data_IF_616150118305
#
_entry.id   IF_616150118305
#
_cell.length_a   1.000
_cell.length_b   1.000
_cell.length_c   1.000
_cell.angle_alpha   90.00
_cell.angle_beta   90.00
_cell.angle_gamma   90.00
#
_symmetry.space_group_name_H-M   'P 1'
#
loop_
_entity.id
_entity.type
_entity.pdbx_description
1 polymer ?
#
# COMPACT_ATOMS: atom_id res chain seq x y z
N UNK A 1 -74.42 11.71 -36.98
CA UNK A 1 -73.70 10.67 -36.64
C UNK A 1 -72.38 11.53 -36.17
N UNK A 2 -72.09 11.18 -35.40
CA UNK A 2 -70.37 11.21 -34.57
C UNK A 2 -69.36 10.39 -34.68
N UNK A 3 -68.60 11.24 -35.74
CA UNK A 3 -67.53 10.41 -35.61
C UNK A 3 -66.70 10.46 -34.68
N UNK A 4 -66.37 9.25 -34.25
CA UNK A 4 -65.21 8.45 -33.44
C UNK A 4 -63.81 8.79 -33.96
N UNK A 5 -63.10 9.60 -33.54
CA UNK A 5 -61.56 9.50 -33.50
C UNK A 5 -60.81 8.77 -32.10
N UNK A 6 -59.97 7.49 -32.56
CA UNK A 6 -59.30 6.70 -32.03
C UNK A 6 -57.52 7.74 -31.94
N UNK A 7 -57.21 8.25 -30.63
CA UNK A 7 -55.75 8.34 -30.32
C UNK A 7 -54.76 7.00 -30.90
N UNK A 8 -54.12 7.29 -31.82
CA UNK A 8 -52.79 6.11 -32.14
C UNK A 8 -51.71 6.66 -30.82
N UNK A 9 -51.27 6.10 -29.70
CA UNK A 9 -50.53 5.96 -28.81
C UNK A 9 -48.91 5.14 -29.64
N UNK A 10 -48.28 5.78 -30.05
CA UNK A 10 -47.11 5.74 -30.12
C UNK A 10 -45.93 4.97 -29.21
N UNK A 11 -45.63 3.64 -28.73
CA UNK A 11 -44.86 3.12 -27.37
C UNK A 11 -43.53 3.45 -27.84
N UNK A 12 -42.78 4.77 -27.75
CA UNK A 12 -41.81 4.91 -27.61
C UNK A 12 -40.58 4.25 -26.80
N UNK A 13 -40.74 2.76 -27.41
CA UNK A 13 -39.46 1.93 -26.38
C UNK A 13 -38.02 2.66 -26.24
N UNK A 14 -37.76 3.50 -25.36
CA UNK A 14 -36.69 3.78 -25.02
C UNK A 14 -35.75 2.75 -24.79
N UNK A 15 -34.82 2.51 -25.27
CA UNK A 15 -33.32 1.74 -24.77
C UNK A 15 -32.89 2.45 -23.98
N UNK A 16 -32.98 2.19 -22.68
CA UNK A 16 -32.14 3.12 -21.95
C UNK A 16 -30.68 2.49 -22.18
N UNK A 17 -29.83 3.03 -22.74
CA UNK A 17 -28.71 2.98 -22.94
C UNK A 17 -27.63 3.15 -21.15
N UNK A 18 -27.33 1.80 -20.69
CA UNK A 18 -26.66 1.89 -19.31
C UNK A 18 -24.94 2.32 -19.75
N UNK A 19 -25.10 3.62 -18.92
CA UNK A 19 -23.78 4.18 -19.27
C UNK A 19 -22.27 2.96 -19.68
N UNK A 20 -21.72 3.35 -20.44
CA UNK A 20 -20.86 2.05 -20.75
C UNK A 20 -19.76 2.54 -19.20
N UNK A 21 -19.58 1.17 -18.67
CA UNK A 21 -18.46 1.33 -17.71
C UNK A 21 -17.32 1.60 -18.14
N UNK A 22 -16.54 2.83 -17.50
CA UNK A 22 -15.39 3.90 -17.73
C UNK A 22 -14.49 2.64 -17.20
N UNK A 23 -13.23 2.73 -17.81
CA UNK A 23 -11.97 1.94 -17.80
C UNK A 23 -10.84 2.52 -17.64
N UNK A 24 -10.30 2.24 -16.19
CA UNK A 24 -8.88 2.89 -15.89
C UNK A 24 -7.79 2.14 -16.14
N UNK A 25 -7.35 2.92 -16.91
CA UNK A 25 -5.68 2.24 -17.72
C UNK A 25 -4.48 2.90 -16.58
N UNK A 26 -3.44 1.40 -16.59
CA UNK A 26 -2.18 2.34 -16.09
C UNK A 26 -1.30 0.89 -16.36
N UNK A 27 -0.28 1.08 -17.34
CA UNK A 27 1.02 -0.32 -17.76
C UNK A 27 0.15 -1.14 -18.06
N UNK A 28 0.51 -1.78 -17.73
CA UNK A 28 -0.33 -3.24 -17.96
C UNK A 28 -1.66 -3.77 -17.47
N UNK A 29 -2.49 -2.76 -16.71
CA UNK A 29 -3.42 -3.29 -16.15
C UNK A 29 -4.56 -2.25 -16.55
N UNK A 30 -5.85 -3.47 -16.22
CA UNK A 30 -6.85 -2.28 -16.99
C UNK A 30 -8.37 -2.33 -15.78
N UNK A 31 -8.72 -1.64 -14.91
CA UNK A 31 -10.04 -1.88 -14.32
C UNK A 31 -11.44 -1.30 -14.81
N UNK A 32 -12.56 -2.22 -14.65
CA UNK A 32 -13.34 -1.65 -15.37
C UNK A 32 -14.14 -0.50 -13.85
N UNK A 33 -13.99 0.32 -13.94
CA UNK A 33 -14.50 1.18 -12.75
C UNK A 33 -16.48 1.47 -12.68
N UNK A 34 -16.77 0.22 -12.76
CA UNK A 34 -18.04 -0.02 -12.67
C UNK A 34 -18.70 -0.85 -10.79
N UNK A 35 -19.83 -1.30 -10.52
CA UNK A 35 -20.09 -1.87 -9.53
C UNK A 35 -19.27 -3.41 -9.42
N UNK A 36 -19.61 -3.89 -10.22
CA UNK A 36 -18.88 -5.42 -10.90
C UNK A 36 -17.33 -5.15 -10.57
N UNK A 37 -16.81 -5.67 -9.84
CA UNK A 37 -14.69 -5.67 -9.62
C UNK A 37 -14.77 -6.59 -11.32
N UNK A 38 -13.54 -5.82 -11.92
CA UNK A 38 -13.34 -6.57 -13.34
C UNK A 38 -11.79 -5.89 -13.27
N UNK A 39 -10.48 -7.02 -13.10
CA UNK A 39 -9.41 -6.53 -13.29
C UNK A 39 -8.63 -7.32 -14.38
N UNK A 40 -8.21 -6.53 -15.15
CA UNK A 40 -7.35 -7.37 -16.23
C UNK A 40 -6.11 -6.80 -15.83
N UNK A 41 -5.11 -7.66 -16.36
CA UNK A 41 -3.46 -7.90 -16.53
C UNK A 41 -3.28 -8.34 -18.11
N UNK A 42 -2.78 -7.56 -18.90
CA UNK A 42 -2.42 -7.61 -20.40
C UNK A 42 -3.44 -7.98 -21.09
N UNK A 43 -4.39 -7.40 -20.72
CA UNK A 43 -5.98 -7.50 -21.62
C UNK A 43 -6.71 -8.75 -21.15
N UNK A 44 -5.81 -9.55 -20.32
CA UNK A 44 -6.78 -11.08 -19.52
C UNK A 44 -7.47 -10.58 -18.02
N UNK A 45 -8.45 -11.05 -18.07
CA UNK A 45 -9.12 -10.90 -16.67
C UNK A 45 -8.58 -11.85 -15.80
N UNK A 46 -8.43 -11.50 -14.36
CA UNK A 46 -7.40 -12.12 -13.70
C UNK A 46 -8.64 -12.08 -12.37
N UNK A 47 -9.46 -11.16 -12.02
CA UNK A 47 -10.34 -11.22 -10.98
C UNK A 47 -11.70 -10.77 -11.96
N UNK A 48 -13.39 -11.52 -11.85
CA UNK A 48 -13.98 -11.24 -12.89
C UNK A 48 -15.14 -11.09 -11.57
N UNK A 49 -15.17 -10.85 -10.60
CA UNK A 49 -16.21 -10.35 -9.59
C UNK A 49 -15.42 -10.36 -8.13
N UNK A 50 -16.06 -9.69 -7.22
CA UNK A 50 -16.58 -9.94 -6.01
C UNK A 50 -17.65 -9.63 -4.89
N UNK A 51 -17.60 -10.67 -3.60
CA UNK A 51 -18.63 -10.52 -2.75
C UNK A 51 -18.53 -10.48 -1.40
N UNK A 52 -19.73 -9.91 -0.92
CA UNK A 52 -19.67 -9.71 0.20
C UNK A 52 -20.24 -10.78 1.23
N UNK A 53 -19.94 -11.89 2.24
CA UNK A 53 -21.04 -12.68 2.26
C UNK A 53 -20.75 -12.74 4.05
N UNK A 54 -21.99 -13.25 4.63
CA UNK A 54 -22.33 -13.58 5.90
C UNK A 54 -22.08 -15.00 6.30
N UNK A 55 -21.25 -15.34 6.78
CA UNK A 55 -21.14 -17.22 7.08
C UNK A 55 -21.82 -17.61 7.88
N UNK A 56 -22.99 -18.16 7.59
CA UNK A 56 -23.76 -18.88 8.79
C UNK A 56 -24.00 -20.79 8.91
N UNK A 57 -22.44 -21.10 8.79
CA UNK A 57 -22.04 -21.96 8.56
C UNK A 57 -22.55 -23.32 6.86
N UNK A 58 -23.27 -22.25 5.82
CA UNK A 58 -23.81 -22.71 4.86
C UNK A 58 -21.89 -22.45 3.88
N UNK A 59 -22.62 -23.10 3.16
CA UNK A 59 -21.24 -22.88 1.55
C UNK A 59 -21.57 -21.69 0.99
N UNK A 60 -20.11 -21.86 0.96
CA UNK A 60 -20.23 -20.27 0.01
C UNK A 60 -20.94 -19.88 -1.19
N UNK A 61 -21.26 -20.94 -2.39
CA UNK A 61 -22.06 -21.16 -2.99
C UNK A 61 -23.46 -20.94 -2.73
N UNK A 62 -23.79 -21.61 -1.56
CA UNK A 62 -25.23 -20.95 -0.66
C UNK A 62 -25.34 -20.29 -0.10
N UNK A 63 -24.58 -19.25 0.84
CA UNK A 63 -24.16 -18.22 1.52
C UNK A 63 -24.94 -17.16 0.88
N UNK A 64 -26.01 -16.27 1.17
CA UNK A 64 -26.57 -14.87 0.51
C UNK A 64 -25.67 -13.93 0.91
N UNK A 65 -25.60 -13.32 0.02
CA UNK A 65 -24.23 -11.94 -0.06
C UNK A 65 -25.16 -11.24 1.25
N UNK A 66 -23.88 -10.57 2.27
CA UNK A 66 -24.61 -9.43 3.27
C UNK A 66 -24.67 -8.79 2.29
N UNK A 67 -24.42 -7.92 0.99
CA UNK A 67 -24.28 -6.65 0.73
C UNK A 67 -24.41 -7.45 -0.84
N UNK A 68 -25.00 -6.78 -1.80
CA UNK A 68 -24.69 -6.64 -3.02
C UNK A 68 -23.89 -5.61 -3.55
N UNK A 69 -22.52 -6.17 -4.20
CA UNK A 69 -21.45 -5.65 -4.46
C UNK A 69 -21.79 -4.77 -5.48
N UNK A 70 -22.55 -5.52 -6.45
CA UNK A 70 -23.12 -4.44 -7.50
C UNK A 70 -23.75 -3.52 -7.96
N UNK A 71 -24.51 -3.02 -6.57
CA UNK A 71 -25.62 -2.30 -6.55
C UNK A 71 -25.23 -0.53 -5.58
N UNK A 72 -23.55 -1.22 -5.16
CA UNK A 72 -23.53 -0.03 -4.72
C UNK A 72 -23.12 1.91 -5.63
N UNK A 73 -23.23 2.38 -5.04
CA UNK A 73 -22.84 4.00 -5.35
C UNK A 73 -21.15 4.04 -6.20
N UNK A 74 -20.54 4.50 -6.97
CA UNK A 74 -19.47 4.84 -7.32
C UNK A 74 -18.84 6.30 -7.16
N UNK A 75 -17.88 6.51 -6.64
CA UNK A 75 -16.94 7.96 -6.49
C UNK A 75 -15.83 7.50 -7.04
N UNK A 76 -15.56 8.46 -8.14
CA UNK A 76 -14.09 8.22 -8.89
C UNK A 76 -13.57 9.28 -8.29
N UNK A 77 -12.12 9.25 -8.53
CA UNK A 77 -11.18 10.23 -7.73
C UNK A 77 -9.70 9.52 -8.74
N UNK A 78 -9.43 10.66 -9.95
CA UNK A 78 -8.08 9.87 -10.48
C UNK A 78 -8.28 8.68 -11.36
N UNK A 79 -6.76 7.83 -10.90
CA UNK A 79 -7.03 6.49 -10.66
C UNK A 79 -7.47 5.77 -9.75
N UNK A 80 -8.89 5.94 -8.89
CA UNK A 80 -8.94 5.64 -7.71
C UNK A 80 -10.71 5.62 -8.06
N UNK A 81 -11.61 4.48 -7.91
CA UNK A 81 -12.56 4.85 -7.69
C UNK A 81 -13.16 3.78 -5.89
N UNK A 82 -14.08 4.79 -5.42
CA UNK A 82 -14.18 3.64 -4.33
C UNK A 82 -16.45 3.11 -4.89
N UNK A 83 -16.36 2.25 -4.55
CA UNK A 83 -17.72 2.09 -4.63
C UNK A 83 -18.03 1.68 -2.85
N UNK A 84 -19.32 2.01 -2.59
CA UNK A 84 -20.22 2.24 -1.54
C UNK A 84 -21.50 1.80 -1.25
N UNK A 85 -21.56 0.52 -0.63
CA UNK A 85 -22.88 -0.03 -0.50
C UNK A 85 -23.50 -0.48 0.52
N UNK A 86 -24.89 -0.15 1.08
CA UNK A 86 -25.71 -0.32 1.96
C UNK A 86 -26.89 -1.19 2.45
N UNK A 87 -27.23 -2.03 3.08
CA UNK A 87 -28.10 -2.54 3.41
C UNK A 87 -29.11 -2.73 4.81
N UNK A 88 -29.91 -2.24 4.95
CA UNK A 88 -30.04 -2.05 6.71
C UNK A 88 -29.13 -1.59 7.28
N UNK A 89 -28.56 -2.16 8.59
CA UNK A 89 -27.78 -1.45 8.99
C UNK A 89 -26.09 -1.96 8.87
N UNK A 90 -26.08 -2.44 7.56
CA UNK A 90 -24.48 -3.22 7.14
C UNK A 90 -23.97 -1.98 6.33
N UNK A 91 -23.01 -1.77 5.99
CA UNK A 91 -21.96 -1.08 5.16
C UNK A 91 -20.84 -1.73 4.29
N UNK A 92 -20.63 -1.50 2.96
CA UNK A 92 -19.32 -1.77 2.61
C UNK A 92 -18.83 -0.89 1.61
N UNK A 93 -17.42 -0.70 1.48
CA UNK A 93 -16.53 -0.13 1.04
C UNK A 93 -15.61 -0.41 0.29
N UNK A 94 -15.49 -0.76 -1.21
CA UNK A 94 -14.34 -1.26 -2.04
C UNK A 94 -13.76 -0.11 -2.53
N UNK A 95 -12.52 0.38 -2.33
CA UNK A 95 -11.97 1.29 -3.14
C UNK A 95 -10.88 0.42 -3.50
N UNK A 96 -10.53 0.91 -5.10
CA UNK A 96 -10.00 0.32 -5.96
C UNK A 96 -8.80 1.67 -7.01
N UNK A 97 -7.56 1.27 -6.52
CA UNK A 97 -6.64 1.85 -7.32
C UNK A 97 -6.01 0.92 -8.29
N UNK A 98 -5.45 1.91 -9.56
CA UNK A 98 -4.95 0.93 -10.55
C UNK A 98 -3.30 2.14 -10.87
N UNK A 99 -2.70 1.67 -10.82
CA UNK A 99 -0.93 2.20 -11.14
C UNK A 99 -0.37 1.54 -12.15
N UNK A 100 0.87 1.82 -12.25
CA UNK A 100 1.59 1.06 -13.71
C UNK A 100 2.21 -0.33 -12.94
N UNK A 101 2.87 -0.10 -11.49
CA UNK A 101 2.88 -0.97 -10.20
C UNK A 101 2.12 -1.98 -9.53
N UNK A 102 0.82 -1.82 -9.75
CA UNK A 102 -0.47 -2.61 -9.36
C UNK A 102 -1.75 -2.62 -9.14
N UNK A 103 -2.59 -2.97 -9.13
CA UNK A 103 -4.16 -2.87 -8.54
C UNK A 103 -4.40 -2.95 -7.38
N UNK A 104 -4.43 -1.96 -6.48
CA UNK A 104 -4.58 -2.24 -4.89
C UNK A 104 -6.64 -2.26 -5.07
N UNK A 105 -6.81 -3.51 -4.04
CA UNK A 105 -8.00 -3.51 -3.64
C UNK A 105 -8.42 -3.24 -2.24
N UNK A 106 -8.53 -2.10 -1.60
CA UNK A 106 -8.78 -2.05 -0.25
C UNK A 106 -10.69 -2.10 0.13
N UNK A 107 -11.16 -2.97 0.98
CA UNK A 107 -12.35 -3.29 0.93
C UNK A 107 -12.51 -3.40 2.38
N UNK A 108 -13.60 -2.68 3.39
CA UNK A 108 -14.29 -2.66 4.54
C UNK A 108 -15.82 -3.13 4.43
N UNK A 109 -15.72 -4.10 5.49
CA UNK A 109 -17.37 -4.20 5.69
C UNK A 109 -17.69 -3.67 7.27
N UNK A 110 -18.58 -3.10 7.54
CA UNK A 110 -19.08 -3.09 8.70
C UNK A 110 -20.76 -3.48 9.20
N UNK A 111 -20.41 -4.24 9.76
CA UNK A 111 -21.73 -5.51 10.27
C UNK A 111 -22.46 -4.55 11.84
N UNK A 112 -23.37 -3.87 11.52
CA UNK A 112 -23.99 -3.14 12.62
C UNK A 112 -25.19 -4.34 13.03
N UNK A 113 -25.47 -4.82 14.07
CA UNK A 113 -26.77 -6.03 14.93
C UNK A 113 -26.21 -7.17 14.83
N UNK A 114 -27.03 -8.26 15.12
CA UNK A 114 -27.01 -9.52 14.77
C UNK A 114 -26.44 -10.37 13.70
N UNK A 115 -25.15 -10.02 13.25
CA UNK A 115 -24.51 -10.73 12.34
C UNK A 115 -25.93 -12.31 12.65
N UNK A 116 -26.05 -13.03 11.63
CA UNK A 116 -26.64 -14.33 11.54
C UNK A 116 -25.95 -15.25 12.05
N UNK A 117 -24.63 -15.04 12.10
CA UNK A 117 -23.24 -15.75 11.72
C UNK A 117 -21.94 -15.44 12.33
N UNK A 118 -20.98 -16.43 12.02
CA UNK A 118 -19.77 -15.95 13.64
C UNK A 118 -18.94 -15.42 12.64
N UNK A 119 -18.89 -15.11 11.57
CA UNK A 119 -17.74 -15.10 10.56
C UNK A 119 -18.11 -13.64 9.44
N UNK A 120 -17.68 -12.89 9.15
CA UNK A 120 -17.49 -12.07 7.62
C UNK A 120 -16.45 -12.36 6.68
N UNK A 121 -17.19 -12.73 5.35
CA UNK A 121 -15.92 -12.89 4.32
C UNK A 121 -16.24 -11.97 3.33
N UNK A 122 -15.02 -11.99 2.69
CA UNK A 122 -14.55 -10.99 1.21
C UNK A 122 -14.20 -12.26 0.28
N UNK A 123 -15.01 -12.36 -0.74
CA UNK A 123 -14.92 -13.54 -1.91
C UNK A 123 -14.37 -12.65 -3.20
N UNK A 124 -13.30 -13.22 -3.07
CA UNK A 124 -12.50 -12.64 -4.78
C UNK A 124 -12.91 -13.74 -5.77
N UNK A 125 -12.94 -13.75 -6.98
CA UNK A 125 -13.67 -14.07 -8.08
C UNK A 125 -12.88 -14.41 -9.13
N UNK A 126 -12.08 -15.58 -9.70
CA UNK A 126 -11.21 -16.11 -10.89
C UNK A 126 -12.39 -16.13 -12.26
N UNK A 127 -12.43 -15.50 -13.64
CA UNK A 127 -13.12 -15.95 -14.59
C UNK A 127 -12.94 -17.74 -14.85
N UNK A 128 -13.67 -18.19 -15.21
CA UNK A 128 -13.86 -19.75 -15.51
C UNK A 128 -12.37 -19.87 -16.36
N UNK A 129 -12.04 -21.21 -15.71
CA UNK A 129 -10.55 -22.10 -16.68
C UNK A 129 -9.79 -21.37 -16.66
N UNK A 130 -9.39 -20.00 -15.78
CA UNK A 130 -7.85 -19.39 -15.64
C UNK A 130 -7.16 -20.24 -14.91
N UNK A 131 -7.35 -20.63 -13.64
CA UNK A 131 -6.49 -21.58 -12.91
C UNK A 131 -6.50 -22.78 -13.19
N UNK A 132 -7.56 -23.39 -13.71
CA UNK A 132 -7.76 -24.91 -14.16
C UNK A 132 -6.94 -25.69 -15.01
N UNK A 133 -6.08 -26.23 -14.48
CA UNK A 133 -4.69 -26.86 -14.91
C UNK A 133 -3.83 -26.21 -15.06
N UNK A 134 -3.67 -24.94 -14.17
CA UNK A 134 -2.18 -23.91 -14.21
C UNK A 134 -1.56 -24.29 -12.77
N UNK A 135 0.01 -24.10 -13.85
CA UNK A 135 1.12 -24.22 -12.45
C UNK A 135 1.15 -23.12 -11.98
N UNK A 136 1.04 -23.06 -10.83
CA UNK A 136 1.32 -21.44 -10.08
C UNK A 136 2.21 -21.87 -8.96
N UNK A 137 3.15 -20.77 -8.44
CA UNK A 137 4.00 -20.58 -6.83
C UNK A 137 2.48 -19.71 -5.97
N UNK A 138 2.77 -20.91 -5.06
CA UNK A 138 1.89 -19.86 -3.54
C UNK A 138 2.80 -20.18 -2.71
N UNK A 139 2.36 -19.00 -1.58
CA UNK A 139 3.12 -18.86 -0.11
C UNK A 139 2.05 -18.94 0.84
N UNK A 140 2.27 -20.10 1.93
CA UNK A 140 0.76 -20.18 2.51
C UNK A 140 1.54 -19.81 4.13
N UNK A 141 0.99 -19.68 4.99
CA UNK A 141 1.10 -19.82 6.27
C UNK A 141 0.01 -18.80 7.06
N UNK A 142 -0.18 -19.43 8.32
CA UNK A 142 -1.16 -18.62 9.65
C UNK A 142 -0.20 -16.91 9.68
N UNK A 143 -1.01 -16.50 9.81
CA UNK A 143 -0.36 -14.71 10.31
C UNK A 143 1.31 -14.68 11.24
N UNK A 144 0.86 -15.80 11.91
CA UNK A 144 2.19 -15.74 13.27
C UNK A 144 3.34 -17.20 13.08
N UNK A 145 3.69 -17.86 11.66
CA UNK A 145 3.96 -19.14 11.34
C UNK A 145 5.28 -18.75 10.36
N UNK A 146 5.69 -19.17 9.95
CA UNK A 146 7.17 -19.36 8.69
C UNK A 146 6.29 -19.56 7.79
N UNK A 147 6.04 -18.50 6.56
CA UNK A 147 5.47 -18.56 5.55
C UNK A 147 6.29 -19.51 4.49
N UNK A 148 5.56 -20.70 3.70
CA UNK A 148 6.16 -21.82 2.90
C UNK A 148 5.36 -21.26 1.58
N UNK A 149 6.79 -21.11 0.35
CA UNK A 149 6.64 -21.14 -0.91
C UNK A 149 6.48 -21.90 -1.16
N UNK A 150 5.41 -22.48 -2.17
CA UNK A 150 5.39 -23.73 -2.91
C UNK A 150 4.42 -24.21 -4.34
N UNK A 151 5.07 -24.99 -4.97
CA UNK A 151 3.93 -25.03 -6.37
C UNK A 151 2.98 -25.79 -6.20
N UNK A 152 2.06 -24.79 -6.65
CA UNK A 152 0.40 -25.11 -6.42
C UNK A 152 0.16 -25.38 -8.00
N UNK A 153 -0.97 -26.66 -8.13
CA UNK A 153 -1.72 -26.84 -9.39
C UNK A 153 -3.09 -27.00 -9.03
N UNK A 154 -4.12 -25.89 -9.48
CA UNK A 154 -4.94 -25.42 -8.98
C UNK A 154 -6.62 -26.86 -10.67
N UNK A 155 -6.87 -27.65 -10.11
CA UNK A 155 -7.82 -28.64 -10.69
C UNK A 155 -8.90 -28.70 -10.40
N UNK A 156 -9.56 -28.19 -11.13
CA UNK A 156 -11.29 -28.45 -10.85
C UNK A 156 -12.19 -29.96 -10.51
N UNK A 157 -11.09 -31.05 -11.71
CA UNK A 157 -11.96 -32.22 -11.01
C UNK A 157 -11.51 -32.74 -9.96
N UNK A 158 -9.62 -32.47 -9.20
CA UNK A 158 -9.30 -32.99 -8.81
C UNK A 158 -9.62 -32.86 -6.84
N UNK A 159 -10.28 -31.52 -6.59
CA UNK A 159 -11.19 -30.86 -5.77
C UNK A 159 -12.41 -31.34 -5.40
N UNK A 160 -12.89 -31.57 -4.31
CA UNK A 160 -14.19 -31.52 -4.16
C UNK A 160 -14.74 -29.96 -4.11
N UNK A 161 -15.96 -29.59 -4.99
CA UNK A 161 -16.75 -28.37 -5.09
C UNK A 161 -16.85 -27.98 -3.52
N UNK A 162 -15.85 -26.54 -3.19
CA UNK A 162 -16.37 -26.05 -2.05
C UNK A 162 -15.55 -26.49 -0.64
N UNK A 163 -14.90 -27.73 -0.96
CA UNK A 163 -13.71 -28.10 -0.29
C UNK A 163 -12.24 -26.49 -0.27
N UNK A 164 -11.67 -26.86 0.54
CA UNK A 164 -10.57 -25.68 0.17
C UNK A 164 -8.97 -26.50 -0.09
N UNK A 165 -8.99 -26.00 -1.02
CA UNK A 165 -7.39 -26.18 -1.37
C UNK A 165 -6.36 -26.05 -1.43
N UNK A 166 -6.12 -24.56 -1.42
CA UNK A 166 -5.22 -23.91 -0.30
C UNK A 166 -5.79 -23.65 1.06
N UNK A 167 -5.02 -23.44 2.17
CA UNK A 167 -5.76 -22.94 3.32
C UNK A 167 -4.30 -21.66 3.57
N UNK A 168 -4.95 -20.62 4.23
CA UNK A 168 -3.65 -19.22 4.72
C UNK A 168 -3.11 -19.34 3.92
N UNK A 169 -3.47 -18.54 2.29
CA UNK A 169 -2.95 -18.35 0.97
C UNK A 169 -2.21 -16.84 1.63
N UNK A 170 -1.03 -16.48 1.07
CA UNK A 170 -0.79 -14.97 1.67
C UNK A 170 -0.43 -14.32 0.16
N UNK A 171 0.19 -14.91 -1.07
CA UNK A 171 0.51 -14.78 -2.64
C UNK A 171 0.47 -16.22 -2.80
N UNK A 172 -0.36 -15.46 -4.32
CA UNK A 172 -0.29 -16.63 -5.64
C UNK A 172 0.54 -16.13 -6.60
N UNK A 173 1.39 -16.65 -7.82
CA UNK A 173 1.74 -16.27 -8.58
C UNK A 173 1.24 -16.70 -9.87
N UNK A 174 0.78 -15.50 -10.67
CA UNK A 174 0.46 -16.57 -11.87
C UNK A 174 1.06 -16.81 -13.62
N UNK A 175 2.19 -17.33 -13.65
CA UNK A 175 3.10 -17.46 -14.39
C UNK A 175 2.16 -17.28 -15.47
N UNK A 176 1.19 -18.02 -16.44
CA UNK A 176 0.28 -17.67 -17.24
C UNK A 176 -0.42 -16.07 -17.71
N UNK A 177 -0.29 -15.60 -17.30
CA UNK A 177 -0.63 -14.26 -17.18
C UNK A 177 0.00 -13.38 -15.77
N UNK A 178 1.54 -12.98 -16.12
CA UNK A 178 2.43 -12.53 -15.62
C UNK A 178 1.98 -11.42 -14.16
N UNK A 179 1.48 -12.28 -13.52
CA UNK A 179 1.04 -11.01 -12.50
C UNK A 179 1.53 -12.20 -10.94
N UNK A 180 0.92 -11.81 -10.17
CA UNK A 180 0.70 -12.02 -8.54
C UNK A 180 -0.67 -10.91 -7.91
N UNK A 181 -1.26 -12.05 -7.03
CA UNK A 181 -2.26 -11.72 -5.82
C UNK A 181 -1.57 -11.89 -5.09
N UNK A 182 -1.63 -10.81 -4.44
CA UNK A 182 -1.01 -10.62 -2.79
C UNK A 182 -2.22 -10.38 -2.34
N UNK A 183 -2.36 -11.42 -1.01
CA UNK A 183 -3.07 -11.56 -0.41
C UNK A 183 -2.65 -10.77 1.69
N UNK A 184 -1.87 -10.89 1.49
CA UNK A 184 -1.42 -9.76 2.85
C UNK A 184 0.01 -9.12 2.64
N UNK A 185 -0.78 -7.58 1.76
CA UNK A 185 0.39 -6.39 1.26
C UNK A 185 0.82 -6.07 2.54
N UNK A 186 0.30 -5.79 3.74
CA UNK A 186 1.11 -5.13 4.91
C UNK A 186 2.28 -6.14 5.44
N UNK A 187 2.25 -7.09 4.98
CA UNK A 187 3.43 -7.86 5.63
C UNK A 187 2.91 -8.79 6.82
N UNK A 188 4.18 -8.89 8.04
CA UNK A 188 4.04 -10.10 9.45
C UNK A 188 3.01 -9.26 10.13
N UNK A 189 2.90 -8.21 10.03
CA UNK A 189 2.76 -6.89 10.74
C UNK A 189 1.01 -7.43 11.37
N UNK A 190 0.61 -9.10 11.93
CA UNK A 190 -0.29 -8.72 12.42
C UNK A 190 -0.16 -8.78 14.77
N UNK A 191 -0.03 -7.19 14.71
CA UNK A 191 -0.04 -7.12 15.92
C UNK A 191 -2.06 -7.46 16.35
N UNK A 192 -2.49 -7.85 17.41
CA UNK A 192 -3.85 -7.70 18.12
C UNK A 192 -4.51 -6.56 18.04
N UNK A 193 -4.25 -6.07 16.64
CA UNK A 193 -5.41 -4.43 16.59
C UNK A 193 -6.68 -5.08 16.49
N UNK A 194 -7.22 -4.63 17.48
CA UNK A 194 -8.75 -4.84 17.45
C UNK A 194 -10.03 -4.73 16.48
N UNK A 195 -9.15 -4.54 15.18
CA UNK A 195 -10.15 -4.21 13.81
C UNK A 195 -9.49 -4.97 13.08
N UNK A 196 -11.01 -5.54 12.19
CA UNK A 196 -10.71 -6.86 11.81
C UNK A 196 -10.36 -7.00 10.76
N UNK A 197 -8.54 -7.42 10.32
CA UNK A 197 -7.73 -8.50 9.52
C UNK A 197 -8.19 -9.43 8.62
N UNK A 198 -8.33 -9.71 7.76
CA UNK A 198 -8.09 -11.65 6.99
C UNK A 198 -7.57 -12.14 7.85
N UNK A 199 -7.73 -13.12 8.94
CA UNK A 199 -7.16 -14.40 9.78
C UNK A 199 -6.27 -14.98 8.82
N UNK A 200 -7.27 -15.56 7.59
CA UNK A 200 -6.72 -16.28 6.23
C UNK A 200 -7.16 -16.00 5.13
N UNK A 201 -6.53 -15.85 3.91
CA UNK A 201 -7.27 -16.60 2.37
C UNK A 201 -7.23 -17.47 2.59
N UNK A 202 -8.45 -18.41 2.20
CA UNK A 202 -8.16 -19.61 1.56
C UNK A 202 -9.38 -19.93 -0.07
N UNK A 203 -8.58 -20.94 -0.61
CA UNK A 203 -9.15 -21.09 -2.35
C UNK A 203 -9.89 -22.42 -2.11
N UNK A 204 -10.99 -21.85 -2.64
CA UNK A 204 -11.79 -23.24 -3.31
C UNK A 204 -12.67 -23.19 -4.57
N UNK A 205 -13.16 -24.20 -5.13
CA UNK A 205 -13.87 -23.77 -6.26
C UNK A 205 -15.69 -23.90 -5.63
N UNK A 206 -16.88 -23.59 -7.14
CA UNK A 206 -18.15 -23.78 -6.73
C UNK A 206 -18.46 -24.90 -8.06
N UNK A 207 -17.13 -25.73 -8.94
CA UNK A 207 -17.33 -26.34 -10.24
C UNK A 207 -16.98 -25.66 -11.16
N UNK A 208 -17.28 -24.12 -11.44
CA UNK A 208 -17.22 -23.50 -12.38
C UNK A 208 -16.07 -22.20 -12.40
N UNK A 209 -16.10 -22.26 -11.12
CA UNK A 209 -15.00 -21.25 -10.40
C UNK A 209 -14.00 -21.13 -9.82
N UNK A 210 -12.97 -20.01 -9.51
CA UNK A 210 -12.20 -20.20 -8.27
C UNK A 210 -12.08 -18.93 -7.49
N UNK A 211 -12.45 -19.32 -6.18
CA UNK A 211 -12.54 -18.77 -5.53
C UNK A 211 -11.94 -18.04 -4.34
N UNK A 212 -11.57 -17.06 -3.64
CA UNK A 212 -10.01 -17.17 -2.51
C UNK A 212 -11.09 -15.94 -1.03
N UNK A 213 -11.66 -16.44 -0.28
CA UNK A 213 -11.92 -16.30 0.95
C UNK A 213 -11.29 -15.77 2.01
N UNK A 214 -11.31 -14.42 1.67
CA UNK A 214 -10.72 -13.52 3.13
C UNK A 214 -11.67 -14.01 4.12
N UNK A 215 -11.06 -14.77 4.78
CA UNK A 215 -11.65 -14.90 7.01
C UNK A 215 -11.63 -14.25 7.42
N UNK A 216 -12.40 -13.89 8.49
CA UNK A 216 -12.06 -12.84 9.60
C UNK A 216 -13.58 -14.16 10.83
N UNK A 217 -12.79 -14.48 12.01
CA UNK A 217 -13.60 -14.77 12.89
C UNK A 217 -13.62 -13.87 13.86
N UNK A 218 -14.60 -13.73 15.08
CA UNK A 218 -14.98 -13.05 16.21
C UNK A 218 -15.92 -11.64 15.62
N UNK A 219 -16.26 -11.72 14.42
CA UNK A 219 -17.12 -10.73 14.04
C UNK A 219 -18.32 -10.54 15.14
N UNK A 220 -18.42 -9.54 15.92
CA UNK A 220 -19.46 -9.25 17.14
C UNK A 220 -20.13 -7.82 16.36
N UNK A 221 -21.68 -8.05 16.85
CA UNK A 221 -22.09 -6.32 16.88
C UNK A 221 -21.30 -5.48 17.05
N UNK A 222 -21.23 -4.78 15.48
CA UNK A 222 -20.39 -3.16 15.81
C UNK A 222 -18.90 -3.29 15.07
N UNK A 223 -19.07 -4.68 14.75
CA UNK A 223 -17.28 -5.28 14.07
C UNK A 223 -17.19 -4.85 12.79
N UNK A 224 -15.79 -3.87 12.91
CA UNK A 224 -15.13 -3.29 11.02
C UNK A 224 -14.37 -4.47 10.76
N UNK A 225 -14.87 -4.76 9.85
CA UNK A 225 -13.72 -6.65 8.92
C UNK A 225 -13.41 -5.25 8.05
N UNK A 226 -11.62 -4.74 7.91
CA UNK A 226 -11.19 -4.45 6.51
C UNK A 226 -9.70 -5.33 5.93
N UNK A 227 -9.52 -5.22 4.77
CA UNK A 227 -8.47 -6.14 3.86
C UNK A 227 -8.22 -5.20 2.97
N UNK A 228 -7.08 -5.85 2.57
CA UNK A 228 -6.56 -4.99 1.42
C UNK A 228 -5.63 -6.24 0.51
N UNK A 229 -6.19 -6.00 -0.71
CA UNK A 229 -5.31 -7.16 -1.54
C UNK A 229 -4.48 -6.71 -2.94
N UNK A 230 -3.42 -6.70 -3.47
CA UNK A 230 -2.98 -6.06 -4.29
C UNK A 230 -2.77 -6.99 -5.83
N UNK A 231 -2.99 -6.84 -6.75
CA UNK A 231 -2.39 -7.46 -8.05
C UNK A 231 -1.32 -6.99 -8.40
N UNK A 232 -0.23 -7.70 -8.52
CA UNK A 232 1.50 -7.28 -8.88
C UNK A 232 1.66 -7.56 -10.09
N UNK A 233 2.42 -6.94 -10.77
CA UNK A 233 2.87 -7.12 -12.59
C UNK A 233 4.17 -7.93 -12.38
N UNK A 234 4.06 -9.39 -12.98
CA UNK A 234 5.13 -10.08 -12.95
C UNK A 234 4.93 -11.22 -12.29
N UNK A 235 5.72 -12.24 -11.81
CA UNK A 235 5.52 -13.17 -10.41
C UNK A 235 6.73 -13.11 -9.80
N UNK A 236 7.33 -11.65 -9.04
CA UNK A 236 8.18 -11.68 -8.48
C UNK A 236 8.12 -12.37 -7.17
N UNK A 237 9.70 -13.36 -6.29
CA UNK A 237 9.82 -13.71 -4.88
C UNK A 237 8.54 -12.86 -4.02
N UNK A 238 7.86 -13.81 -3.28
CA UNK A 238 7.15 -12.91 -2.35
C UNK A 238 7.57 -12.42 -0.69
N UNK A 239 9.13 -12.61 -0.69
CA UNK A 239 10.29 -12.17 -0.36
C UNK A 239 10.71 -10.58 -0.75
N UNK A 240 10.55 -10.16 -1.70
CA UNK A 240 10.45 -9.16 -2.44
C UNK A 240 9.79 -8.19 -1.75
N UNK A 241 8.95 -8.15 -1.24
CA UNK A 241 7.89 -7.35 -0.83
C UNK A 241 7.66 -7.68 0.61
N UNK A 242 7.85 -8.72 1.37
CA UNK A 242 7.50 -9.29 2.49
C UNK A 242 8.72 -9.44 3.33
N UNK A 243 9.18 -8.69 4.36
CA UNK A 243 10.03 -9.49 5.78
C UNK A 243 9.34 -11.10 6.10
N UNK A 244 10.29 -12.04 6.18
CA UNK A 244 9.82 -13.60 5.91
C UNK A 244 9.39 -13.81 7.54
N UNK A 245 10.28 -12.96 8.25
CA UNK A 245 10.07 -13.12 9.81
C UNK A 245 8.90 -12.41 10.72
N UNK A 246 8.45 -13.38 11.51
CA UNK A 246 7.41 -12.14 12.77
C UNK A 246 8.77 -11.43 13.41
N UNK A 247 7.88 -10.16 13.04
CA UNK A 247 8.05 -9.11 14.09
C UNK A 247 8.00 -8.85 15.49
N UNK A 248 8.57 -9.25 16.20
CA UNK A 248 8.08 -8.81 17.41
C UNK A 248 8.54 -7.46 18.10
N UNK A 249 7.78 -7.03 19.66
CA UNK A 249 8.32 -5.70 19.45
C UNK A 249 9.59 -5.17 19.97
N UNK A 250 10.65 -6.07 20.20
CA UNK A 250 12.39 -6.24 20.82
C UNK A 250 12.88 -6.77 19.36
N UNK A 251 12.69 -6.46 18.58
CA UNK A 251 13.46 -7.04 17.30
C UNK A 251 14.03 -5.42 16.72
N UNK A 252 15.25 -4.96 16.69
CA UNK A 252 15.58 -3.96 16.05
C UNK A 252 15.22 -4.28 14.25
N UNK A 253 14.35 -3.05 13.91
CA UNK A 253 14.25 -2.87 12.48
C UNK A 253 15.39 -2.63 11.83
N UNK A 254 15.43 -3.09 10.84
CA UNK A 254 16.90 -2.78 10.17
C UNK A 254 16.88 -1.35 9.56
N UNK A 255 17.88 -0.26 9.99
CA UNK A 255 18.49 0.94 9.50
C UNK A 255 19.14 0.89 8.38
N UNK A 256 18.25 1.30 7.02
CA UNK A 256 17.97 0.88 5.80
C UNK A 256 19.54 1.68 5.23
N UNK A 257 19.71 3.13 6.12
CA UNK A 257 20.66 3.90 5.55
C UNK A 257 21.07 4.81 7.01
N UNK A 258 22.06 4.63 7.31
CA UNK A 258 22.76 5.72 8.76
C UNK A 258 24.24 6.16 8.05
N UNK A 259 23.83 7.28 7.88
CA UNK A 259 25.33 8.13 6.93
C UNK A 259 26.02 9.40 8.58
N UNK A 260 27.35 9.41 8.46
CA UNK A 260 27.72 10.66 9.56
C UNK A 260 28.68 10.96 8.05
N UNK A 261 28.59 12.21 8.32
CA UNK A 261 29.69 12.88 7.79
C UNK A 261 30.60 13.65 7.84
N UNK A 262 32.26 12.14 7.60
CA UNK A 262 32.89 12.85 8.64
C UNK A 262 33.84 11.99 7.32
N UNK A 263 35.07 12.06 7.49
CA UNK A 263 36.50 11.53 6.09
C UNK A 263 36.64 10.34 6.33
N UNK A 264 35.88 9.26 7.37
CA UNK A 264 35.87 7.68 7.47
C UNK A 264 34.40 7.58 7.72
N UNK A 265 34.49 5.84 7.73
CA UNK A 265 33.08 5.50 8.26
C UNK A 265 33.28 5.54 10.47
N UNK A 266 32.19 5.62 10.46
CA UNK A 266 31.91 5.92 11.83
C UNK A 266 32.11 4.57 12.83
N UNK A 267 30.83 3.68 13.46
CA UNK A 267 30.83 2.61 14.11
C UNK A 267 30.57 1.60 13.13
N UNK A 268 29.99 0.25 12.96
CA UNK A 268 29.54 -0.08 12.23
C UNK A 268 28.03 -0.42 11.17
N UNK A 269 27.35 0.75 11.90
CA UNK A 269 26.25 1.10 11.83
C UNK A 269 26.59 2.46 10.48
N UNK A 270 26.97 3.49 10.83
CA UNK A 270 27.16 4.49 10.34
C UNK A 270 28.58 4.82 8.88
N UNK A 271 28.11 5.07 7.74
CA UNK A 271 28.91 5.33 6.35
C UNK A 271 29.02 6.76 6.50
N UNK A 272 30.17 6.60 6.05
CA UNK A 272 30.96 8.11 5.70
C UNK A 272 30.34 8.54 3.92
N UNK A 273 29.19 9.57 3.83
CA UNK A 273 29.27 10.16 2.69
C UNK A 273 30.30 10.77 2.13
N UNK A 274 31.07 10.57 1.53
CA UNK A 274 32.13 11.07 0.97
C UNK A 274 31.80 12.84 -0.05
N UNK A 275 32.81 13.14 0.03
CA UNK A 275 32.55 14.51 -0.80
C UNK A 275 34.21 14.44 -1.24
N UNK A 276 33.97 14.35 -3.04
CA UNK A 276 33.15 13.94 -3.74
C UNK A 276 32.48 12.61 -3.08
N UNK A 277 31.87 12.42 -3.78
CA UNK A 277 30.90 10.92 -3.47
C UNK A 277 31.10 10.46 -5.01
N UNK A 278 31.38 9.20 -5.42
CA UNK A 278 30.56 8.52 -6.71
C UNK A 278 29.48 8.10 -7.25
N UNK A 279 28.84 7.92 -7.88
CA UNK A 279 27.08 7.53 -8.81
C UNK A 279 26.87 6.24 -7.91
N UNK A 280 27.26 5.37 -7.69
CA UNK A 280 27.15 4.04 -7.16
C UNK A 280 26.85 4.24 -5.40
N UNK A 281 27.09 5.19 -5.23
CA UNK A 281 26.83 5.21 -3.18
C UNK A 281 25.85 5.66 -3.18
N UNK A 282 24.78 5.51 -2.03
CA UNK A 282 23.59 5.97 -1.44
C UNK A 282 23.39 7.00 -1.15
N UNK A 283 24.51 8.30 -1.44
CA UNK A 283 24.54 9.33 -0.94
C UNK A 283 25.41 10.22 -1.86
N UNK A 284 24.66 11.34 -2.30
CA UNK A 284 26.12 12.08 -2.73
C UNK A 284 25.65 13.75 -2.76
N UNK A 285 26.23 14.84 -2.59
CA UNK A 285 26.31 16.38 -2.73
C UNK A 285 26.20 16.58 -4.06
N UNK A 286 25.32 17.29 -4.47
CA UNK A 286 25.15 18.21 -5.73
C UNK A 286 24.74 19.51 -5.44
N UNK A 287 25.92 20.62 -5.73
CA UNK A 287 27.11 19.88 -6.39
C UNK A 287 28.09 19.87 -4.90
N UNK A 288 29.18 18.79 -5.76
CA UNK A 288 30.13 18.16 -4.45
C UNK A 288 31.05 19.53 -3.97
N UNK A 289 31.15 20.34 -4.78
CA UNK A 289 32.46 21.55 -4.52
C UNK A 289 31.94 22.63 -3.41
N UNK A 290 30.65 22.62 -3.31
CA UNK A 290 29.60 23.51 -2.25
C UNK A 290 29.37 22.87 -0.61
N UNK A 291 30.07 21.91 -0.77
CA UNK A 291 30.43 21.42 0.55
C UNK A 291 31.82 20.69 0.92
N UNK A 292 31.79 21.16 2.04
CA UNK A 292 32.83 20.58 3.36
C UNK A 292 32.47 20.08 4.46
N UNK A 293 33.92 18.84 4.69
CA UNK A 293 33.94 18.18 5.84
C UNK A 293 34.33 19.06 6.82
N UNK A 294 33.78 19.11 7.54
CA UNK A 294 34.74 19.84 9.17
C UNK A 294 34.70 18.92 10.20
N UNK A 295 36.20 18.60 10.51
CA UNK A 295 36.36 17.81 11.98
C UNK A 295 36.63 18.47 13.02
N UNK A 296 36.19 18.88 14.30
CA UNK A 296 37.10 18.99 15.62
C UNK A 296 37.51 18.65 16.10
N UNK A 297 38.31 18.93 17.22
CA UNK A 297 39.26 18.15 18.52
C UNK A 297 38.52 17.00 19.27
N UNK A 298 37.58 17.33 19.28
CA UNK A 298 36.78 16.89 20.67
C UNK A 298 35.26 16.13 20.38
N UNK A 299 34.84 15.75 20.96
CA UNK A 299 33.48 14.54 20.53
C UNK A 299 33.71 13.47 19.79
N UNK A 300 32.71 12.41 19.88
CA UNK A 300 31.75 11.65 18.96
C UNK A 300 31.86 11.69 17.67
N UNK A 301 32.10 11.02 16.73
CA UNK A 301 31.38 11.14 15.53
C UNK A 301 30.53 12.06 15.18
N UNK A 302 29.03 11.31 16.25
CA UNK A 302 28.13 12.22 15.84
C UNK A 302 28.10 14.23 16.43
N UNK A 303 29.33 14.52 17.10
CA UNK A 303 29.26 15.76 17.46
C UNK A 303 30.68 16.01 16.98
N UNK A 304 31.51 15.46 16.80
CA UNK A 304 32.63 16.18 15.99
C UNK A 304 32.83 17.14 14.65
N UNK A 305 32.08 15.91 13.86
CA UNK A 305 32.64 16.27 12.07
C UNK A 305 31.41 16.25 12.09
N UNK A 306 31.00 17.14 10.71
CA UNK A 306 29.80 17.51 10.40
C UNK A 306 29.98 17.93 8.77
N UNK A 307 29.05 17.74 7.72
CA UNK A 307 29.00 18.68 6.40
C UNK A 307 28.77 20.12 6.80
N UNK A 308 29.16 21.19 6.30
CA UNK A 308 29.33 22.38 5.82
C UNK A 308 29.00 23.14 4.58
N UNK A 309 28.56 24.31 4.31
CA UNK A 309 28.51 24.89 3.14
C UNK A 309 29.75 25.58 2.94
N UNK A 310 30.92 24.89 1.57
CA UNK A 310 31.58 25.61 1.67
C UNK A 310 31.92 27.30 1.57
N UNK A 311 30.98 27.91 1.23
CA UNK A 311 30.41 29.18 1.46
C UNK A 311 29.17 29.49 2.03
N UNK A 312 29.36 30.63 2.84
CA UNK A 312 28.07 30.90 3.64
C UNK A 312 26.22 30.99 3.38
N UNK A 313 26.73 31.29 1.85
CA UNK A 313 25.29 31.77 1.10
C UNK A 313 25.24 30.53 -0.01
N UNK A 314 26.46 29.25 0.06
CA UNK A 314 25.84 28.09 -0.81
C UNK A 314 24.82 27.65 -0.75
N UNK A 315 23.57 27.36 -1.75
CA UNK A 315 22.70 26.49 -1.79
C UNK A 315 23.38 25.00 -2.46
N UNK A 316 23.14 23.77 -1.52
CA UNK A 316 23.40 22.44 -1.94
C UNK A 316 22.46 21.32 -1.78
N UNK A 317 22.73 20.41 -2.68
CA UNK A 317 21.46 19.15 -2.50
C UNK A 317 22.00 18.14 -1.84
N UNK A 318 21.87 17.35 -1.48
CA UNK A 318 21.69 16.30 -1.05
C UNK A 318 20.97 15.08 -1.86
N UNK A 319 21.38 14.34 -2.88
CA UNK A 319 20.71 13.36 -3.22
C UNK A 319 20.33 11.94 -2.36
N UNK A 320 19.93 11.30 -1.69
CA UNK A 320 19.61 9.83 -1.48
C UNK A 320 18.94 8.92 -2.13
N UNK A 321 19.68 7.82 -1.62
CA UNK A 321 18.95 6.82 -3.04
C UNK A 321 18.37 5.28 -2.23
N UNK A 322 17.02 4.81 -1.70
CA UNK A 322 16.09 4.39 -1.32
C UNK A 322 15.41 3.33 -2.44
N UNK A 323 15.04 2.18 -1.70
CA UNK A 323 13.52 1.83 -2.67
C UNK A 323 12.46 3.44 -2.10
N UNK A 324 11.69 3.05 -3.30
CA UNK A 324 10.35 3.92 -3.07
C UNK A 324 9.25 4.23 -2.07
N UNK A 325 9.35 4.62 -1.66
CA UNK A 325 8.60 4.72 -0.53
C UNK A 325 8.49 6.06 0.62
N UNK A 326 7.42 5.75 2.08
CA UNK A 326 7.63 6.61 3.16
C UNK A 326 8.66 6.27 3.72
N UNK A 327 9.81 7.32 4.60
CA UNK A 327 10.65 7.12 5.58
C UNK A 327 10.92 8.32 6.75
N UNK A 328 11.09 7.79 7.77
CA UNK A 328 11.31 8.47 8.89
C UNK A 328 13.03 8.90 8.79
N UNK A 329 13.45 10.44 8.53
CA UNK A 329 14.67 10.82 8.53
C UNK A 329 15.19 11.42 9.84
N UNK A 330 15.66 11.09 10.78
CA UNK A 330 16.58 11.71 11.48
C UNK A 330 17.80 12.68 11.47
N UNK A 331 17.59 13.51 11.24
CA UNK A 331 18.62 14.59 11.57
C UNK A 331 19.43 14.95 12.66
N UNK A 332 20.75 14.79 12.48
CA UNK A 332 21.75 15.28 13.64
C UNK A 332 22.14 16.61 13.58
N UNK A 333 22.41 17.73 14.28
CA UNK A 333 22.85 19.10 13.83
C UNK A 333 23.66 19.31 15.32
N UNK A 334 24.88 19.54 15.09
CA UNK A 334 25.44 20.21 16.84
C UNK A 334 27.27 20.84 15.71
N UNK A 335 27.36 22.05 15.90
CA UNK A 335 28.79 22.22 16.01
C UNK A 335 29.30 22.84 17.19
N UNK A 336 30.15 22.16 18.43
CA UNK A 336 30.86 22.51 19.64
C UNK A 336 31.21 24.25 19.91
N UNK A 337 32.07 24.37 18.65
CA UNK A 337 32.84 25.59 18.60
C UNK A 337 32.13 27.05 18.37
N UNK A 338 30.96 26.89 17.27
CA UNK A 338 30.18 27.96 16.63
C UNK A 338 29.10 27.77 16.64
N UNK A 339 28.20 28.69 16.31
CA UNK A 339 26.94 29.04 16.15
C UNK A 339 26.75 28.29 15.14
N UNK A 340 25.47 27.63 14.49
CA UNK A 340 24.64 27.66 13.17
C UNK A 340 23.43 27.93 12.92
N UNK A 341 22.92 28.54 11.94
CA UNK A 341 22.14 28.98 11.23
C UNK A 341 22.45 30.15 11.26
N UNK A 342 21.10 30.70 10.95
CA UNK A 342 19.81 30.71 10.63
C UNK A 342 20.00 29.30 8.90
N UNK A 343 19.43 28.28 8.90
CA UNK A 343 19.62 27.49 8.20
C UNK A 343 17.74 26.26 8.06
N UNK A 344 17.55 26.28 6.56
CA UNK A 344 16.31 25.78 6.39
C UNK A 344 16.79 24.35 4.99
N UNK A 345 16.33 23.53 5.53
CA UNK A 345 16.28 22.14 4.57
C UNK A 345 14.66 21.82 3.89
N UNK A 346 15.23 21.63 2.67
CA UNK A 346 13.48 21.22 1.70
C UNK A 346 13.98 20.09 1.00
N UNK A 347 12.54 19.63 0.72
CA UNK A 347 12.45 18.39 -0.44
C UNK A 347 11.36 19.05 -1.71
N UNK A 348 10.99 17.92 -2.17
CA UNK A 348 10.59 17.92 -3.83
C UNK A 348 9.35 18.50 -3.41
N UNK A 349 8.72 18.35 -2.02
CA UNK A 349 7.31 18.31 -1.56
C UNK A 349 6.70 20.00 -0.41
N UNK A 350 7.72 20.70 -0.38
CA UNK A 350 8.52 21.44 0.03
C UNK A 350 9.60 21.74 1.20
N UNK A 351 8.94 22.96 2.01
CA UNK A 351 9.81 22.85 3.18
C UNK A 351 9.32 22.13 4.42
N UNK A 352 10.65 21.42 4.35
CA UNK A 352 10.86 20.16 6.01
C UNK A 352 11.33 20.92 6.92
N UNK A 353 12.22 21.61 6.96
CA UNK A 353 12.45 22.64 8.46
C UNK A 353 12.75 24.13 7.87
N UNK A 354 12.74 24.41 8.89
CA UNK A 354 12.65 26.29 8.55
C UNK A 354 13.17 26.96 9.85
N UNK A 355 14.15 27.81 9.36
CA UNK A 355 14.79 29.14 10.03
C UNK A 355 15.42 28.00 11.71
N UNK A 356 16.30 26.86 11.28
CA UNK A 356 16.61 26.77 12.63
C UNK A 356 18.22 27.36 12.76
N UNK A 357 18.36 28.18 14.32
CA UNK A 357 19.27 28.43 14.73
C UNK A 357 19.54 28.32 15.76
N UNK A 358 21.04 27.75 16.35
CA UNK A 358 21.32 26.70 17.42
C UNK A 358 22.49 27.84 18.00
N UNK A 359 22.98 28.03 19.56
CA UNK A 359 24.18 28.14 20.33
C UNK A 359 25.53 27.30 19.61
N UNK A 360 27.04 27.45 20.19
CA UNK A 360 27.50 26.51 20.12
C UNK A 360 27.27 25.37 21.01
N UNK A 361 28.00 24.33 21.16
CA UNK A 361 27.72 23.50 21.50
C UNK A 361 26.13 22.56 21.97
N UNK A 362 25.08 23.31 21.13
CA UNK A 362 23.70 22.96 21.61
C UNK A 362 23.69 21.82 20.68
N UNK A 363 22.67 20.58 20.47
CA UNK A 363 22.24 19.68 20.05
C UNK A 363 20.82 19.82 19.44
N UNK A 364 20.66 19.64 17.93
CA UNK A 364 19.37 19.69 17.89
C UNK A 364 19.23 18.17 16.77
N UNK A 365 18.30 17.30 17.26
CA UNK A 365 17.32 16.06 16.62
C UNK A 365 16.16 16.26 16.05
N UNK A 366 16.26 15.79 15.16
CA UNK A 366 14.44 15.83 13.97
C UNK A 366 14.32 14.95 13.39
N UNK A 367 13.32 14.01 13.67
CA UNK A 367 12.99 13.34 12.94
C UNK A 367 11.75 13.94 12.16
N UNK A 368 11.40 13.72 10.39
CA UNK A 368 10.82 14.09 9.87
C UNK A 368 10.23 13.16 8.93
N UNK A 369 8.97 12.97 8.22
CA UNK A 369 8.70 12.45 6.90
C UNK A 369 9.52 12.69 6.03
N UNK A 370 9.78 11.67 5.24
CA UNK A 370 10.62 11.67 3.49
C UNK A 370 9.96 10.92 2.86
N UNK A 371 9.38 11.37 1.51
CA UNK A 371 9.22 10.29 0.79
C UNK A 371 10.41 10.11 -0.49
N UNK A 372 10.60 8.90 -0.42
CA UNK A 372 11.28 9.00 -1.68
C UNK A 372 10.92 8.37 -3.19
N UNK A 373 10.80 8.65 -4.09
CA UNK A 373 10.21 8.39 -5.44
C UNK A 373 10.54 8.08 -6.78
N UNK A 374 10.28 6.68 -7.23
CA UNK A 374 11.42 6.28 -8.21
C UNK A 374 12.90 6.09 -7.71
N UNK A 375 12.92 5.44 -6.36
CA UNK A 375 14.12 5.07 -5.79
C UNK A 375 15.48 6.29 -5.00
N UNK A 376 14.69 7.35 -5.43
CA UNK A 376 15.29 8.68 -4.68
C UNK A 376 14.44 9.16 -3.92
N UNK A 377 15.67 10.44 -3.02
CA UNK A 377 14.90 11.75 -2.38
C UNK A 377 16.09 13.07 -2.60
N UNK A 378 15.77 14.09 -2.90
CA UNK A 378 16.47 15.42 -3.43
C UNK A 378 15.70 16.37 -1.67
N UNK A 379 17.70 16.24 -1.07
CA UNK A 379 17.11 17.43 0.34
C UNK A 379 18.10 18.69 -0.35
N UNK A 380 17.38 19.50 -0.18
CA UNK A 380 18.08 21.07 -0.57
C UNK A 380 18.16 21.72 0.80
N UNK A 381 19.78 22.38 1.14
CA UNK A 381 20.09 22.94 2.05
C UNK A 381 20.42 24.35 1.74
N UNK A 382 19.77 25.24 2.53
CA UNK A 382 20.07 26.78 2.37
C UNK A 382 20.61 27.12 3.87
N UNK A 383 21.67 28.26 3.58
CA UNK A 383 21.76 29.05 4.50
C UNK A 383 23.13 28.31 5.40
N UNK A 384 23.34 29.16 6.82
CA UNK A 384 24.80 28.04 7.82
C UNK A 384 23.80 26.68 8.28
N UNK A 385 24.12 25.67 7.23
CA UNK A 385 23.64 24.55 8.09
C UNK A 385 24.64 23.81 8.29
N UNK A 386 24.89 22.87 9.48
CA UNK A 386 25.75 22.19 9.68
C UNK A 386 25.47 20.46 10.13
N UNK A 387 25.50 19.62 9.26
CA UNK A 387 24.84 18.07 9.55
C UNK A 387 26.14 17.00 9.72
N UNK A 388 25.73 16.81 10.65
CA UNK A 388 26.94 15.69 11.76
C UNK A 388 26.45 14.32 10.93
N UNK A 389 25.27 13.88 11.25
CA UNK A 389 24.90 12.44 10.73
C UNK A 389 22.88 12.56 10.36
N UNK A 390 22.58 11.10 9.93
CA UNK A 390 21.13 11.05 9.14
C UNK A 390 21.22 9.90 9.68
N UNK A 391 19.66 9.40 9.40
CA UNK A 391 19.23 8.29 9.87
C UNK A 391 18.22 8.20 9.08
N UNK A 392 17.77 6.59 7.85
CA UNK A 392 16.10 6.90 7.70
C UNK A 392 15.64 5.85 8.22
N UNK A 393 14.66 5.14 8.63
CA UNK A 393 13.98 4.21 9.06
C UNK A 393 12.81 4.50 8.30
N UNK A 394 12.46 3.07 7.65
CA UNK A 394 11.34 2.85 7.01
C UNK A 394 10.12 2.80 7.19
N UNK A 395 9.24 3.39 7.04
CA UNK A 395 7.69 3.62 7.79
C UNK A 395 7.06 2.69 6.82
N UNK A 396 6.99 2.78 5.79
CA UNK A 396 6.44 1.64 4.39
C UNK A 396 6.61 1.79 2.94
N UNK A 397 6.91 0.79 2.54
CA UNK A 397 7.32 0.94 1.26
C UNK A 397 6.24 1.41 -0.12
N UNK A 398 6.24 2.22 -0.74
CA UNK A 398 5.10 2.44 -2.25
C UNK A 398 4.63 1.32 -2.76
N UNK A 399 5.12 0.16 -2.87
CA UNK A 399 3.96 -1.52 -3.58
C UNK A 399 3.47 -1.82 -2.28
N UNK A 400 3.60 -1.21 -0.87
CA UNK A 400 2.75 -2.03 0.36
C UNK A 400 1.39 -0.88 0.07
N UNK A 401 1.54 0.31 -0.01
CA UNK A 401 0.29 1.38 -0.08
C UNK A 401 0.63 2.33 -0.95
N UNK A 402 -0.76 2.06 -2.50
CA UNK A 402 -0.68 3.06 -3.34
C UNK A 402 -1.26 4.62 -3.03
N UNK A 403 -1.65 4.42 -1.70
CA UNK A 403 -2.32 5.46 -1.28
C UNK A 403 -1.71 6.99 -0.48
N UNK A 404 -1.07 6.67 -0.90
CA UNK A 404 0.20 7.88 -0.43
C UNK A 404 -0.05 9.46 -1.56
N UNK A 405 -0.90 8.90 -2.16
CA UNK A 405 -1.23 10.47 -3.22
C UNK A 405 -2.24 10.74 -3.30
N UNK A 406 -3.47 10.30 -1.92
CA UNK A 406 -4.38 10.51 -2.12
C UNK A 406 -5.38 10.85 -0.65
N UNK A 407 -6.59 11.61 -0.66
CA UNK A 407 -6.76 12.46 0.37
C UNK A 407 -7.40 11.22 1.63
N UNK A 408 -7.35 11.76 3.11
CA UNK A 408 -7.74 10.97 4.04
C UNK A 408 -9.42 10.02 3.67
N UNK A 409 -9.19 8.63 3.95
CA UNK A 409 -10.48 8.00 4.51
C UNK A 409 -11.85 9.14 5.03
N UNK A 410 -12.38 9.41 4.28
CA UNK A 410 -14.11 9.66 4.32
C UNK A 410 -15.09 8.93 4.25
N UNK A 411 -15.38 7.67 5.08
CA UNK A 411 -16.26 7.63 4.72
C UNK A 411 -17.74 8.97 4.50
N UNK A 412 -17.90 9.12 3.51
CA UNK A 412 -18.76 9.96 2.96
C UNK A 412 -19.46 10.94 4.10
N UNK A 413 -19.45 11.83 4.96
CA UNK A 413 -20.47 12.30 5.68
C UNK A 413 -21.78 11.93 5.05
N UNK A 414 -22.97 12.19 6.15
CA UNK A 414 -23.88 11.93 5.98
C UNK A 414 -24.52 13.24 5.93
N UNK A 415 -23.72 14.25 5.15
CA UNK A 415 -24.47 15.74 5.07
C UNK A 415 -26.10 15.88 4.69
N UNK A 416 -26.74 14.86 4.79
CA UNK A 416 -28.50 14.70 4.76
C UNK A 416 -29.22 14.72 5.95
N UNK A 417 -28.42 14.73 6.97
CA UNK A 417 -28.97 14.71 7.78
C UNK A 417 -28.95 15.96 8.88
N UNK A 418 -28.26 16.99 8.49
CA UNK A 418 -28.49 18.10 9.30
C UNK A 418 -28.96 19.33 8.23
N UNK A 419 -30.56 19.50 8.46
CA UNK A 419 -31.06 20.47 7.94
C UNK A 419 -32.33 20.13 8.83
#
# INVERSE_FOLDING_TARGET
MKALLFPITCFLLGAAISPAAEVIEAGLFSVDAGPALSVRCNGKTVIAGDRCLSLRGLPVSRSPPLLDTTQGEIIRSGNAFTLLASRGRNRFRREVSVTGQGVEITFEIRALGPTGGTHLLYDLITPPGLLDGAACEATVGEPRDDKQTRPAVFDIAAVKPQDYHLRSLVYLGLPQIPCAIDFNPQGSWLGEGNVGEAKSVNSLHDGKQWHFVSFCSGATDGAIFSGKIIVRPGTPPFEDFHQRTGVVYSKDFPIPLALNFSERDGDARYRACPVPAPDSVPCRWLPAGNVRIVTRDKGGLLYRDFASPAKPEGETTLELKQRSGLYLLTLNVCDPAEPTGPFTISGSEGVIIENITLRPGEHWVKSVPLRFREGKALLRFHGDWKLNALTLQTILHEPEDFLFDRPFWTMGDNQRDRQ
#
